data_IF_139473898289
#
_entry.id   IF_139473898289
#
_cell.length_a   1.000
_cell.length_b   1.000
_cell.length_c   1.000
_cell.angle_alpha   90.00
_cell.angle_beta   90.00
_cell.angle_gamma   90.00
#
_symmetry.space_group_name_H-M   'P 1'
#
loop_
_entity.id
_entity.type
_entity.pdbx_description
1 polymer ?
#
# COMPACT_ATOMS: atom_id res chain seq x y z
N UNK A 1 21.30 -29.07 1.12
CA UNK A 1 20.16 -27.47 1.78
C UNK A 1 19.79 -27.06 0.34
N UNK A 2 18.50 -27.09 0.68
CA UNK A 2 17.64 -26.13 -0.86
C UNK A 2 17.89 -25.05 -0.61
N UNK A 3 19.06 -24.13 -1.25
CA UNK A 3 18.73 -23.11 -1.36
C UNK A 3 17.82 -22.00 -1.98
N UNK A 4 17.25 -21.21 -1.36
CA UNK A 4 15.90 -21.01 -1.53
C UNK A 4 16.13 -19.88 -2.64
N UNK A 5 16.40 -20.64 -3.94
CA UNK A 5 15.86 -19.12 -4.92
C UNK A 5 15.01 -18.27 -5.10
N UNK A 6 15.27 -16.82 -4.51
CA UNK A 6 14.48 -15.87 -4.15
C UNK A 6 14.20 -15.74 -6.24
N UNK A 7 12.56 -16.15 -6.31
CA UNK A 7 12.45 -16.06 -7.76
C UNK A 7 12.37 -14.32 -8.13
N UNK A 8 12.74 -13.45 -8.52
CA UNK A 8 12.72 -11.78 -9.59
C UNK A 8 11.06 -11.80 -9.97
N UNK A 9 10.72 -12.76 -10.99
CA UNK A 9 9.10 -12.77 -10.79
C UNK A 9 8.25 -12.53 -9.89
N UNK A 10 8.40 -13.43 -9.27
CA UNK A 10 7.44 -13.79 -7.78
C UNK A 10 7.69 -11.66 -7.06
N UNK A 11 8.65 -11.69 -6.59
CA UNK A 11 8.96 -10.32 -6.42
C UNK A 11 8.31 -9.00 -6.55
N UNK A 12 8.78 -9.41 -8.17
CA UNK A 12 7.64 -7.94 -9.14
C UNK A 12 6.09 -8.52 -8.97
N UNK A 13 5.67 -9.79 -8.54
CA UNK A 13 4.23 -9.85 -8.76
C UNK A 13 4.04 -9.40 -7.17
N UNK A 14 4.55 -9.02 -6.36
CA UNK A 14 4.28 -8.81 -4.86
C UNK A 14 4.54 -7.06 -5.16
N UNK A 15 5.20 -6.97 -5.66
CA UNK A 15 5.83 -5.72 -5.82
C UNK A 15 4.16 -4.51 -6.41
N UNK A 16 3.77 -5.33 -7.56
CA UNK A 16 2.39 -4.83 -8.58
C UNK A 16 1.08 -5.03 -7.18
N UNK A 17 1.50 -5.86 -6.89
CA UNK A 17 0.32 -6.35 -5.48
C UNK A 17 0.05 -5.06 -4.03
N UNK A 18 1.64 -4.69 -3.71
CA UNK A 18 1.29 -3.27 -2.87
C UNK A 18 1.19 -1.97 -3.70
N UNK A 19 1.68 -2.12 -5.01
CA UNK A 19 0.75 -0.56 -5.73
C UNK A 19 -0.36 -0.15 -6.08
N UNK A 20 -1.16 -1.69 -6.32
CA UNK A 20 -2.93 -2.03 -6.26
C UNK A 20 -3.44 -1.54 -4.80
N UNK A 21 -2.86 -2.80 -3.59
CA UNK A 21 -3.34 -1.67 -2.43
C UNK A 21 -3.85 -0.43 -2.08
N UNK A 22 -2.37 0.57 -2.66
CA UNK A 22 -1.97 1.61 -2.52
C UNK A 22 -3.29 2.45 -2.79
N UNK A 23 -3.61 1.95 -4.45
CA UNK A 23 -5.10 2.94 -4.89
C UNK A 23 -6.23 1.95 -4.41
N UNK A 24 -6.19 0.43 -3.73
CA UNK A 24 -7.73 -0.08 -2.83
C UNK A 24 -7.81 1.10 -1.83
N UNK A 25 -6.80 1.48 -0.89
CA UNK A 25 -6.41 2.41 0.30
C UNK A 25 -7.20 4.04 -0.61
N UNK A 26 -7.08 4.75 -1.41
CA UNK A 26 -7.24 5.76 -1.80
C UNK A 26 -9.54 5.78 -2.48
N UNK A 27 -9.29 4.60 -2.97
CA UNK A 27 -10.14 4.07 -2.78
C UNK A 27 -11.32 3.70 -1.55
N UNK A 28 -11.33 3.53 -0.48
CA UNK A 28 -11.96 3.69 0.89
C UNK A 28 -11.84 4.69 1.34
N UNK A 29 -10.75 6.11 1.28
CA UNK A 29 -10.65 7.18 1.08
C UNK A 29 -12.32 7.87 0.77
N UNK A 30 -12.41 7.59 -0.71
CA UNK A 30 -13.73 8.55 -1.23
C UNK A 30 -14.83 8.01 -0.36
N UNK A 31 -14.94 7.03 -0.38
CA UNK A 31 -16.24 6.02 1.05
C UNK A 31 -15.96 6.71 2.28
N UNK A 32 -15.21 6.75 2.74
CA UNK A 32 -14.95 7.58 4.55
C UNK A 32 -15.61 9.69 4.09
N UNK A 33 -15.30 9.50 2.97
CA UNK A 33 -15.70 11.28 2.45
C UNK A 33 -16.97 11.14 2.72
N UNK A 34 -17.77 10.25 2.10
CA UNK A 34 -18.90 10.41 1.86
C UNK A 34 -19.92 10.47 3.27
N UNK A 35 -19.23 10.05 4.27
CA UNK A 35 -19.81 10.03 5.63
C UNK A 35 -20.03 12.03 6.04
N UNK A 36 -19.38 12.55 5.93
CA UNK A 36 -19.37 13.74 6.24
C UNK A 36 -20.84 14.00 6.00
N UNK A 37 -21.16 14.78 4.73
CA UNK A 37 -22.63 14.90 4.40
C UNK A 37 -23.64 14.19 5.46
N UNK A 38 -23.27 13.40 5.54
CA UNK A 38 -24.43 11.94 6.11
C UNK A 38 -24.98 12.62 7.72
N UNK A 39 -23.80 13.21 8.39
CA UNK A 39 -23.54 13.64 9.49
C UNK A 39 -24.50 15.26 9.55
N UNK A 40 -24.23 15.57 9.02
CA UNK A 40 -25.15 17.08 8.65
C UNK A 40 -25.51 17.86 9.61
N UNK A 41 -26.93 17.03 10.05
CA UNK A 41 -27.98 17.12 10.90
C UNK A 41 -27.94 17.33 12.19
N UNK A 42 -26.75 16.84 12.83
CA UNK A 42 -26.63 16.34 14.35
C UNK A 42 -25.30 17.01 14.72
N UNK A 43 -24.86 18.37 15.25
CA UNK A 43 -23.93 18.55 15.55
C UNK A 43 -22.39 17.96 16.07
N UNK A 44 -23.35 16.66 17.01
CA UNK A 44 -22.49 15.91 17.40
C UNK A 44 -22.06 14.78 17.00
N UNK A 45 -22.74 14.23 15.95
CA UNK A 45 -22.46 13.35 14.50
C UNK A 45 -21.46 13.62 14.02
N UNK A 46 -22.19 15.12 13.70
CA UNK A 46 -20.54 15.99 12.68
C UNK A 46 -19.47 15.83 12.87
N UNK A 47 -19.00 16.10 14.66
CA UNK A 47 -17.82 16.15 14.96
C UNK A 47 -17.97 15.07 15.48
N UNK A 48 -18.07 13.64 15.84
CA UNK A 48 -17.74 12.58 15.54
C UNK A 48 -17.01 12.09 14.48
N UNK A 49 -17.86 11.91 13.24
CA UNK A 49 -17.78 11.92 11.94
C UNK A 49 -16.38 12.49 11.44
N UNK A 50 -16.41 14.17 11.68
CA UNK A 50 -15.36 14.61 11.19
C UNK A 50 -13.84 14.48 12.14
N UNK A 51 -13.83 14.11 13.02
CA UNK A 51 -12.75 13.27 13.87
C UNK A 51 -12.35 11.74 13.12
N UNK A 52 -13.28 11.20 12.97
CA UNK A 52 -13.14 9.87 12.23
C UNK A 52 -12.66 10.16 10.98
N UNK A 53 -13.14 10.80 9.87
CA UNK A 53 -12.51 11.18 8.76
C UNK A 53 -10.91 11.86 8.76
N UNK A 54 -10.58 12.42 9.81
CA UNK A 54 -9.53 12.82 9.58
C UNK A 54 -8.24 12.02 10.60
N UNK A 55 -9.06 11.05 11.33
CA UNK A 55 -8.07 10.11 11.93
C UNK A 55 -7.72 8.95 10.65
N UNK A 56 -8.67 8.97 10.01
CA UNK A 56 -8.89 7.89 8.49
C UNK A 56 -7.56 8.29 7.76
N UNK A 57 -7.99 9.73 7.18
CA UNK A 57 -6.54 10.10 6.30
C UNK A 57 -5.44 10.24 6.55
N UNK A 58 -5.11 10.42 7.99
CA UNK A 58 -3.77 10.44 8.48
C UNK A 58 -3.05 8.86 8.30
N UNK A 59 -3.89 8.11 9.15
CA UNK A 59 -3.79 6.16 8.24
C UNK A 59 -3.46 6.25 7.55
N UNK A 60 -4.83 6.40 6.57
CA UNK A 60 -4.14 6.50 4.94
C UNK A 60 -3.20 6.85 4.43
N UNK A 61 -2.55 8.07 4.39
CA UNK A 61 -1.36 8.52 4.13
C UNK A 61 -0.09 7.75 4.87
N UNK A 62 0.07 7.66 5.94
CA UNK A 62 0.76 6.21 6.40
C UNK A 62 1.06 5.24 5.43
N UNK A 63 -0.22 4.79 5.20
CA UNK A 63 -0.36 3.13 4.62
C UNK A 63 0.06 3.08 3.64
N UNK A 64 -0.23 4.09 2.44
CA UNK A 64 0.12 4.80 1.38
C UNK A 64 1.66 4.81 0.85
N UNK A 65 2.30 5.24 1.82
CA UNK A 65 3.52 5.44 2.24
C UNK A 65 4.47 3.81 2.05
N UNK A 66 3.97 3.32 3.30
CA UNK A 66 4.56 2.03 3.87
C UNK A 66 3.89 1.36 2.59
N UNK A 67 2.87 0.87 1.41
CA UNK A 67 3.38 0.26 0.70
C UNK A 67 3.91 0.75 -0.48
N UNK A 68 4.13 2.12 -0.92
CA UNK A 68 5.27 2.35 -1.54
C UNK A 68 6.38 2.17 -1.54
N UNK A 69 6.49 2.42 -0.54
CA UNK A 69 8.19 1.61 0.39
C UNK A 69 8.52 0.49 -0.54
N UNK A 70 7.40 -0.58 0.27
CA UNK A 70 7.53 -1.65 -0.22
C UNK A 70 7.67 -2.47 -1.59
N UNK A 71 6.68 -1.75 -2.22
CA UNK A 71 6.68 -1.89 -4.06
C UNK A 71 8.32 -1.33 -4.01
N UNK A 72 9.21 -0.27 -4.01
CA UNK A 72 10.27 0.15 -3.88
C UNK A 72 11.24 -0.94 -3.75
N UNK A 73 10.99 -1.59 -2.47
CA UNK A 73 12.52 -2.30 -2.19
C UNK A 73 11.87 -3.79 -2.38
N UNK A 74 10.84 -4.17 -2.89
CA UNK A 74 10.56 -5.70 -3.61
C UNK A 74 11.44 -5.49 -5.18
N UNK A 75 10.96 -4.44 -5.78
CA UNK A 75 11.79 -4.45 -7.22
C UNK A 75 13.26 -3.95 -7.04
N UNK A 76 13.60 -3.19 -6.40
CA UNK A 76 15.02 -3.54 -5.98
C UNK A 76 15.45 -4.57 -5.25
N UNK A 77 15.49 -5.81 -4.57
CA UNK A 77 15.20 -7.12 -4.33
C UNK A 77 15.52 -7.84 -5.89
N UNK A 78 14.42 -7.98 -6.56
CA UNK A 78 14.30 -8.70 -7.84
C UNK A 78 15.17 -8.38 -9.21
N UNK A 79 15.84 -6.86 -8.98
CA UNK A 79 16.51 -6.56 -9.23
C UNK A 79 18.38 -6.92 -9.50
N UNK A 80 18.19 -6.81 -8.21
CA UNK A 80 19.27 -7.81 -7.12
C UNK A 80 19.24 -9.37 -7.35
N UNK A 81 18.24 -10.08 -7.50
CA UNK A 81 18.29 -11.27 -7.27
C UNK A 81 18.37 -11.66 -9.05
N UNK A 82 17.89 -11.24 -10.31
CA UNK A 82 18.49 -11.33 -11.40
C UNK A 82 20.12 -10.88 -11.90
N UNK A 83 20.19 -10.36 -11.22
CA UNK A 83 21.84 -9.78 -11.08
C UNK A 83 22.89 -11.19 -10.76
N UNK A 84 22.57 -11.99 -9.70
CA UNK A 84 22.98 -12.52 -8.66
C UNK A 84 23.08 -14.18 -9.83
N UNK A 85 21.72 -14.12 -10.30
CA UNK A 85 21.46 -15.34 -11.13
C UNK A 85 22.32 -15.42 -12.39
N UNK A 86 22.61 -14.16 -13.19
CA UNK A 86 23.13 -13.70 -13.97
C UNK A 86 24.64 -14.37 -14.01
N UNK A 87 25.06 -13.32 -12.63
CA UNK A 87 26.95 -13.86 -12.22
C UNK A 87 26.87 -15.06 -12.28
N UNK A 88 26.12 -16.25 -12.13
CA UNK A 88 26.19 -18.00 -11.49
C UNK A 88 26.17 -18.60 -12.85
N UNK A 89 25.73 -18.13 -13.74
CA UNK A 89 25.26 -18.88 -15.06
C UNK A 89 26.42 -18.35 -16.55
N UNK A 90 27.57 -17.53 -16.01
CA UNK A 90 28.94 -17.22 -16.24
C UNK A 90 30.09 -17.92 -15.90
#
# INVERSE_FOLDING_TARGET
MSETVVDPAHLRALAGRAEGLSGEVGGLGSLVEELAPAAAGDPGLAAAVGAFVQAWRARAVEMEAELTDAGGFLRTFADAAEQMDASLSE
#
